data_IF_927052205634
#
_entry.id   IF_927052205634
#
_cell.length_a   1.000
_cell.length_b   1.000
_cell.length_c   1.000
_cell.angle_alpha   90.00
_cell.angle_beta   90.00
_cell.angle_gamma   90.00
#
_symmetry.space_group_name_H-M   'P 1'
#
loop_
_entity.id
_entity.type
_entity.pdbx_description
1 polymer ?
#
# COMPACT_ATOMS: atom_id res chain seq x y z
N UNK A 1 -13.06 -0.67 -27.69
CA UNK A 1 -13.04 0.13 -26.47
C UNK A 1 -11.75 0.59 -26.05
N UNK A 2 -11.75 1.89 -26.01
CA UNK A 2 -10.78 2.86 -25.56
C UNK A 2 -10.27 2.80 -24.23
N UNK A 3 -9.03 2.56 -23.86
CA UNK A 3 -8.27 2.04 -22.59
C UNK A 3 -8.25 3.56 -22.16
N UNK A 4 -9.38 3.38 -21.29
CA UNK A 4 -9.58 4.61 -20.52
C UNK A 4 -8.47 4.43 -18.76
N UNK A 5 -8.21 3.24 -18.49
CA UNK A 5 -6.91 2.79 -18.14
C UNK A 5 -5.88 3.39 -17.74
N UNK A 6 -5.06 4.24 -18.53
CA UNK A 6 -3.59 4.99 -18.93
C UNK A 6 -4.12 5.99 -18.74
N UNK A 7 -4.98 6.95 -18.40
CA UNK A 7 -5.25 7.98 -17.85
C UNK A 7 -4.82 8.68 -16.96
N UNK A 8 -4.03 9.86 -16.67
CA UNK A 8 -3.35 9.62 -15.29
C UNK A 8 -4.51 10.48 -14.44
N UNK A 9 -4.30 10.49 -13.33
CA UNK A 9 -5.54 10.50 -12.06
C UNK A 9 -5.26 12.23 -11.81
N UNK A 10 -5.75 12.82 -11.90
CA UNK A 10 -6.06 14.55 -11.41
C UNK A 10 -6.72 14.19 -9.52
N UNK A 11 -6.18 15.30 -9.06
CA UNK A 11 -6.50 15.54 -7.31
C UNK A 11 -7.88 14.60 -7.35
N UNK A 12 -9.14 15.10 -7.63
CA UNK A 12 -10.84 14.46 -7.65
C UNK A 12 -10.48 12.81 -7.67
N UNK A 13 -9.56 12.46 -8.70
CA UNK A 13 -9.46 10.79 -8.97
C UNK A 13 -8.87 10.28 -8.00
N UNK A 14 -7.70 10.92 -7.21
CA UNK A 14 -7.35 10.46 -6.44
C UNK A 14 -7.74 10.83 -4.70
N UNK A 15 -8.42 11.41 -4.66
CA UNK A 15 -9.64 11.21 -3.24
C UNK A 15 -10.34 10.64 -3.57
N UNK A 16 -11.18 10.40 -4.23
CA UNK A 16 -12.08 9.02 -4.41
C UNK A 16 -11.17 8.06 -4.50
N UNK A 17 -10.06 7.66 -4.79
CA UNK A 17 -9.34 6.26 -4.55
C UNK A 17 -8.69 6.22 -3.26
N UNK A 18 -8.61 7.33 -2.12
CA UNK A 18 -8.12 7.38 -1.10
C UNK A 18 -9.66 7.36 -0.35
N UNK A 19 -10.41 7.52 -0.59
CA UNK A 19 -11.40 7.12 0.19
C UNK A 19 -11.90 5.94 0.77
N UNK A 20 -13.20 5.66 1.62
CA UNK A 20 -13.41 4.34 2.22
C UNK A 20 -14.17 3.22 1.02
N UNK A 21 -14.60 3.95 -0.60
CA UNK A 21 -14.99 3.22 -1.49
C UNK A 21 -14.38 2.90 -2.20
N UNK A 22 -12.69 3.29 -2.27
CA UNK A 22 -11.81 2.92 -3.13
C UNK A 22 -11.21 1.69 -2.97
N UNK A 23 -10.29 1.25 -3.98
CA UNK A 23 -10.03 -0.04 -3.96
C UNK A 23 -9.11 -0.23 -2.79
N UNK A 24 -9.07 -1.62 -2.59
CA UNK A 24 -8.25 -1.89 -1.20
C UNK A 24 -6.93 -2.74 -2.00
N UNK A 25 -5.45 -2.58 -0.99
CA UNK A 25 -4.19 -2.48 -1.48
C UNK A 25 -4.56 -4.01 -2.10
N UNK A 26 -4.97 -4.95 -1.71
CA UNK A 26 -4.95 -6.29 -2.32
C UNK A 26 -6.16 -6.20 -3.17
N UNK A 27 -6.48 -5.85 -3.78
CA UNK A 27 -7.70 -5.21 -4.84
C UNK A 27 -6.25 -4.31 -6.22
N UNK A 28 -5.45 -3.76 -5.79
CA UNK A 28 -4.37 -2.97 -6.23
C UNK A 28 -3.21 -3.91 -6.66
N UNK A 29 -3.09 -4.71 -5.95
CA UNK A 29 -1.78 -5.21 -6.26
C UNK A 29 -2.74 -7.32 -7.13
N UNK A 30 -3.29 -7.26 -6.91
CA UNK A 30 -4.61 -7.99 -8.28
C UNK A 30 -4.03 -7.45 -9.27
N UNK A 31 -4.29 -6.40 -9.70
CA UNK A 31 -4.20 -5.30 -11.20
C UNK A 31 -2.57 -5.93 -11.40
N UNK A 32 -2.30 -6.08 -10.29
CA UNK A 32 -0.41 -6.47 -10.77
C UNK A 32 -0.06 -7.82 -11.38
N UNK A 33 -1.15 -8.79 -10.88
CA UNK A 33 -1.44 -10.33 -10.93
C UNK A 33 -0.96 -10.94 -9.94
N UNK A 34 -0.37 -10.09 -8.69
CA UNK A 34 0.10 -11.06 -7.75
C UNK A 34 -1.17 -10.83 -6.67
N UNK A 35 -0.77 -12.06 -6.46
CA UNK A 35 -1.69 -13.02 -5.09
C UNK A 35 -1.08 -12.58 -3.62
N UNK A 36 -2.20 -12.14 -2.62
CA UNK A 36 -1.96 -11.80 -1.45
C UNK A 36 -2.54 -12.11 -0.30
N UNK A 37 -2.14 -12.64 0.96
CA UNK A 37 -2.94 -13.02 2.10
C UNK A 37 -3.40 -11.65 2.98
N UNK A 38 -4.38 -11.68 3.55
CA UNK A 38 -4.41 -11.06 4.30
C UNK A 38 -4.53 -11.72 6.19
N UNK A 39 -3.98 -11.39 6.90
CA UNK A 39 -3.86 -12.28 8.07
C UNK A 39 -4.16 -11.11 9.20
N UNK A 40 -5.28 -11.89 10.42
CA UNK A 40 -5.80 -11.10 11.23
C UNK A 40 -4.81 -10.06 11.46
N UNK A 41 -5.61 -8.69 11.41
CA UNK A 41 -4.85 -7.15 11.63
C UNK A 41 -4.57 -6.84 10.75
N UNK A 42 -4.69 -7.49 9.15
CA UNK A 42 -5.16 -6.55 8.18
C UNK A 42 -3.60 -6.25 7.42
N UNK A 43 -2.64 -7.37 7.55
CA UNK A 43 -1.44 -7.18 7.24
C UNK A 43 -1.25 -8.04 5.87
N UNK A 44 -0.83 -7.85 5.14
CA UNK A 44 -0.76 -8.30 3.26
C UNK A 44 0.97 -8.69 3.55
N UNK A 45 0.48 -10.30 3.19
CA UNK A 45 1.76 -11.03 3.33
C UNK A 45 1.79 -11.64 1.54
N UNK A 46 3.02 -11.66 1.22
CA UNK A 46 2.74 -12.68 -0.20
C UNK A 46 3.75 -13.76 -0.17
N UNK A 47 3.21 -14.89 -0.40
CA UNK A 47 3.85 -16.59 -0.49
C UNK A 47 5.10 -16.63 -1.17
N UNK A 48 5.43 -15.91 -2.46
CA UNK A 48 6.36 -15.82 -3.17
C UNK A 48 7.45 -14.77 -2.61
N UNK A 49 8.87 -15.03 -2.82
CA UNK A 49 9.64 -14.47 -2.19
C UNK A 49 9.83 -12.94 -3.03
N UNK A 50 9.61 -12.88 -4.20
CA UNK A 50 9.90 -12.02 -5.36
C UNK A 50 8.48 -10.77 -5.03
N UNK A 51 7.10 -10.94 -5.59
CA UNK A 51 6.65 -9.94 -4.37
C UNK A 51 6.03 -9.74 -3.40
N UNK A 52 7.11 -10.47 -2.45
CA UNK A 52 7.30 -10.02 -0.87
C UNK A 52 8.55 -8.94 -1.00
N UNK A 53 9.53 -8.86 -1.92
CA UNK A 53 10.89 -8.03 -1.75
C UNK A 53 10.33 -6.95 -2.11
N UNK A 54 9.20 -7.00 -3.23
CA UNK A 54 8.71 -5.73 -4.49
C UNK A 54 8.05 -5.21 -2.66
N UNK A 55 6.98 -5.57 -2.44
CA UNK A 55 6.14 -5.24 -1.24
C UNK A 55 6.80 -4.30 0.10
N UNK A 56 8.19 -5.14 0.51
CA UNK A 56 8.99 -3.92 0.92
C UNK A 56 9.67 -2.92 0.25
N UNK A 57 9.79 -2.69 -0.91
CA UNK A 57 10.69 -1.70 -1.67
C UNK A 57 9.48 -0.95 -1.92
N UNK A 58 8.24 -0.71 -1.80
CA UNK A 58 7.18 0.04 -2.38
C UNK A 58 7.09 0.28 -0.76
N UNK A 59 7.43 -0.46 0.18
CA UNK A 59 6.65 0.26 2.03
C UNK A 59 7.44 1.52 2.05
N UNK A 60 9.01 0.85 1.61
CA UNK A 60 10.31 1.92 2.01
C UNK A 60 10.02 2.96 1.08
N UNK A 61 9.65 3.44 -0.40
CA UNK A 61 9.11 4.37 -1.40
C UNK A 61 8.27 4.93 -0.24
N UNK A 62 7.55 4.30 -0.19
CA UNK A 62 5.90 4.97 0.27
C UNK A 62 6.71 5.85 1.93
N UNK A 63 7.12 5.37 2.33
CA UNK A 63 7.59 5.95 4.00
C UNK A 63 8.25 7.44 3.43
N UNK A 64 8.89 7.71 1.95
CA UNK A 64 9.98 8.89 2.00
C UNK A 64 8.75 9.75 1.24
N UNK A 65 7.43 9.73 1.17
CA UNK A 65 6.18 9.98 0.97
C UNK A 65 5.35 11.22 1.87
N UNK A 66 5.28 12.84 1.48
CA UNK A 66 4.33 13.32 2.14
C UNK A 66 3.18 12.62 3.28
N UNK A 67 3.64 12.95 4.32
CA UNK A 67 2.40 12.87 5.51
C UNK A 67 1.43 13.84 5.71
N UNK A 68 1.54 15.06 5.03
CA UNK A 68 0.20 15.55 4.89
C UNK A 68 -0.48 15.21 3.81
N UNK A 69 -1.98 15.14 3.76
CA UNK A 69 -2.91 14.71 2.63
C UNK A 69 -2.86 15.70 1.45
N UNK A 70 -3.17 17.03 1.74
CA UNK A 70 -2.55 17.49 0.61
C UNK A 70 -1.57 17.86 -0.34
N UNK A 71 -0.23 17.84 0.08
CA UNK A 71 0.43 17.12 -0.56
C UNK A 71 0.91 16.33 -0.51
N UNK A 72 0.28 14.97 -0.33
CA UNK A 72 0.37 13.69 -0.72
C UNK A 72 -0.67 13.83 -1.73
N UNK A 73 -1.69 14.40 -2.04
CA UNK A 73 -2.66 14.64 -3.35
C UNK A 73 -1.99 15.79 -4.70
N UNK A 74 -1.15 16.19 -4.21
CA UNK A 74 -0.41 17.12 -5.25
C UNK A 74 1.01 16.04 -5.94
N UNK A 75 1.63 15.66 -5.19
CA UNK A 75 2.54 14.58 -5.18
C UNK A 75 1.87 13.53 -6.03
N UNK A 76 0.78 12.70 -5.63
CA UNK A 76 0.61 11.67 -6.50
C UNK A 76 -0.17 12.52 -7.94
N UNK A 77 -0.93 13.48 -7.91
CA UNK A 77 -1.05 13.69 -9.70
C UNK A 77 0.28 14.15 -10.50
N UNK A 78 1.16 14.71 -9.71
CA UNK A 78 2.56 15.31 -10.43
C UNK A 78 3.21 14.14 -11.08
N UNK A 79 3.43 14.06 -12.51
CA UNK A 79 3.85 13.89 -13.35
C UNK A 79 5.31 12.82 -12.61
N UNK A 80 6.18 13.60 -12.18
CA UNK A 80 7.89 13.19 -11.79
C UNK A 80 8.55 12.79 -10.92
N UNK A 81 6.93 12.70 -9.52
CA UNK A 81 7.60 12.80 -7.91
C UNK A 81 8.54 11.75 -7.22
N UNK A 82 7.78 10.69 -8.51
CA UNK A 82 8.48 9.15 -7.91
C UNK A 82 8.71 8.58 -9.34
N UNK A 83 8.50 9.09 -10.29
CA UNK A 83 9.11 8.54 -11.68
C UNK A 83 10.64 7.69 -11.21
N UNK A 84 11.82 8.19 -11.22
CA UNK A 84 12.49 7.33 -10.76
C UNK A 84 12.79 6.43 -9.99
N UNK A 85 12.05 6.54 -8.51
CA UNK A 85 11.94 5.38 -7.81
C UNK A 85 10.53 4.26 -8.67
N UNK A 86 10.18 4.48 -9.38
CA UNK A 86 9.19 3.51 -10.10
C UNK A 86 9.71 2.88 -11.17
N UNK A 87 10.74 3.88 -11.95
CA UNK A 87 11.59 3.30 -12.96
C UNK A 87 13.10 2.03 -11.90
N UNK A 88 13.03 2.69 -10.93
CA UNK A 88 14.10 1.73 -9.99
C UNK A 88 13.32 0.41 -9.92
N UNK A 89 12.35 0.68 -9.07
CA UNK A 89 11.58 -0.64 -9.01
C UNK A 89 11.15 -1.90 -9.54
N UNK A 90 10.80 -1.28 -11.15
CA UNK A 90 10.20 -1.87 -12.22
C UNK A 90 12.24 -2.30 -12.83
N UNK A 91 12.75 -1.75 -12.89
CA UNK A 91 14.34 -2.54 -13.23
C UNK A 91 14.58 -3.39 -12.38
N UNK A 92 14.29 -3.23 -11.45
CA UNK A 92 14.62 -4.22 -10.16
C UNK A 92 13.77 -5.83 -9.88
N UNK A 93 12.66 -5.40 -9.81
CA UNK A 93 11.74 -6.52 -9.33
C UNK A 93 11.05 -6.85 -10.74
N UNK A 94 11.27 -6.06 -12.05
CA UNK A 94 10.13 -6.42 -13.00
C UNK A 94 10.79 -7.80 -13.90
N UNK A 95 11.97 -7.65 -14.26
CA UNK A 95 12.31 -8.98 -15.01
C UNK A 95 11.94 -10.76 -13.81
N UNK A 96 12.11 -10.25 -12.73
CA UNK A 96 12.12 -11.59 -11.76
C UNK A 96 10.60 -11.63 -11.85
N UNK A 97 9.52 -11.05 -11.96
CA UNK A 97 7.89 -11.21 -11.68
C UNK A 97 7.32 -11.01 -12.66
N UNK A 98 7.21 -9.94 -13.51
CA UNK A 98 6.85 -10.13 -15.28
C UNK A 98 7.47 -10.41 -16.23
N UNK A 99 8.85 -11.00 -16.29
CA UNK A 99 9.92 -11.29 -16.95
C UNK A 99 9.19 -12.27 -17.75
N UNK A 100 9.60 -12.11 -19.77
CA UNK A 100 9.36 -13.47 -20.15
C UNK A 100 9.97 -14.62 -19.68
N UNK A 101 10.85 -14.58 -19.46
CA UNK A 101 11.44 -15.86 -18.81
C UNK A 101 11.04 -16.20 -17.25
N UNK A 102 10.80 -15.15 -16.39
CA UNK A 102 9.95 -15.30 -15.18
C UNK A 102 9.09 -16.60 -15.10
N UNK A 103 8.92 -17.49 -13.46
CA UNK A 103 8.07 -18.55 -13.29
C UNK A 103 6.45 -17.55 -13.05
N UNK A 104 5.71 -17.56 -14.04
CA UNK A 104 4.96 -16.29 -14.38
C UNK A 104 3.60 -17.08 -14.06
N UNK A 105 3.65 -18.70 -13.75
CA UNK A 105 2.53 -19.53 -13.13
C UNK A 105 2.20 -19.26 -11.58
N UNK A 106 3.30 -18.55 -11.18
CA UNK A 106 2.54 -17.82 -9.61
C UNK A 106 2.04 -16.98 -9.99
N UNK A 107 1.92 -15.90 -11.08
CA UNK A 107 0.90 -14.91 -11.23
C UNK A 107 -0.72 -15.43 -11.31
N UNK A 108 -1.83 -14.06 -10.85
CA UNK A 108 -3.13 -14.83 -10.77
C UNK A 108 -3.08 -15.07 -12.63
N UNK A 109 -4.49 -15.79 -12.82
CA UNK A 109 -4.31 -16.41 -13.92
C UNK A 109 -5.10 -14.95 -14.61
N UNK A 110 -4.71 -14.80 -15.83
CA UNK A 110 -5.72 -13.54 -17.04
C UNK A 110 -6.92 -13.72 -17.49
N UNK A 111 -8.01 -13.50 -16.24
CA UNK A 111 -9.01 -14.01 -16.49
C UNK A 111 -9.78 -12.91 -17.67
N UNK A 112 -9.30 -13.86 -18.87
CA UNK A 112 -10.06 -13.10 -20.20
C UNK A 112 -11.33 -13.19 -20.48
N UNK A 113 -12.15 -12.90 -19.92
CA UNK A 113 -13.52 -12.31 -20.13
C UNK A 113 -14.39 -12.39 -18.57
N UNK A 114 -13.69 -12.34 -17.58
CA UNK A 114 -14.64 -12.68 -16.19
C UNK A 114 -14.42 -11.08 -15.64
N UNK A 115 -15.13 -10.42 -14.84
CA UNK A 115 -15.15 -9.01 -14.09
C UNK A 115 -14.35 -8.95 -13.07
N UNK A 116 -12.92 -10.03 -13.60
CA UNK A 116 -11.71 -10.03 -12.06
C UNK A 116 -10.68 -8.97 -12.29
N UNK A 117 -9.73 -7.97 -11.44
CA UNK A 117 -9.31 -7.42 -11.20
C UNK A 117 -7.71 -7.44 -12.10
N UNK A 118 -7.20 -8.69 -12.53
CA UNK A 118 -5.88 -8.64 -13.53
C UNK A 118 -6.66 -8.34 -15.19
N UNK A 119 -6.44 -7.78 -15.93
CA UNK A 119 -7.75 -7.77 -16.99
C UNK A 119 -6.38 -8.58 -18.09
N UNK A 120 -5.43 -8.62 -18.51
CA UNK A 120 -4.50 -9.15 -19.40
C UNK A 120 -3.16 -9.65 -18.19
N UNK A 121 -2.49 -10.88 -18.91
CA UNK A 121 -1.11 -10.66 -19.06
C UNK A 121 -0.04 -9.75 -19.20
N UNK A 122 0.72 -9.34 -18.36
CA UNK A 122 1.52 -7.92 -18.25
C UNK A 122 3.16 -8.63 -18.02
N UNK A 123 4.23 -7.93 -19.34
CA UNK A 123 5.20 -8.71 -19.22
C UNK A 123 5.67 -7.65 -19.28
N UNK A 124 7.38 -7.15 -18.45
CA UNK A 124 8.11 -6.44 -18.03
C UNK A 124 8.68 -5.61 -19.48
N UNK A 125 8.94 -6.87 -20.77
CA UNK A 125 9.68 -6.08 -21.77
C UNK A 125 8.51 -5.68 -23.18
N UNK A 126 7.46 -5.30 -22.44
CA UNK A 126 6.37 -5.31 -23.77
C UNK A 126 6.32 -3.80 -22.97
N UNK A 127 6.39 -1.93 -23.84
CA UNK A 127 6.54 -1.26 -23.15
C UNK A 127 5.05 -0.94 -22.94
N UNK A 128 4.01 -0.89 -23.34
CA UNK A 128 2.70 -0.71 -22.89
C UNK A 128 2.78 -1.09 -22.03
N UNK A 129 2.67 -2.64 -21.22
CA UNK A 129 2.41 -3.53 -19.92
C UNK A 129 3.24 -3.18 -18.74
N UNK A 130 4.82 -2.32 -19.48
CA UNK A 130 5.77 -1.48 -18.35
C UNK A 130 4.98 -0.50 -17.96
N UNK A 131 4.16 0.11 -18.72
CA UNK A 131 3.59 1.41 -18.12
C UNK A 131 2.22 1.14 -16.86
N UNK A 132 1.52 0.26 -18.00
CA UNK A 132 0.17 -0.26 -17.06
C UNK A 132 1.02 -0.71 -15.45
N UNK A 133 1.92 -1.64 -16.05
CA UNK A 133 3.27 -1.55 -14.49
C UNK A 133 3.39 -0.69 -13.62
N UNK A 134 3.89 0.33 -14.48
CA UNK A 134 4.29 1.19 -13.54
C UNK A 134 2.75 2.23 -13.17
N UNK A 135 1.60 2.01 -13.45
CA UNK A 135 0.76 2.99 -13.02
C UNK A 135 0.24 2.03 -11.64
N UNK A 136 -0.05 1.07 -11.65
CA UNK A 136 -0.38 0.11 -10.58
C UNK A 136 0.88 0.36 -9.54
N UNK A 137 1.79 0.26 -10.04
CA UNK A 137 3.14 0.50 -8.92
C UNK A 137 2.75 2.13 -7.98
N UNK A 138 2.99 2.74 -8.57
CA UNK A 138 2.13 4.40 -8.42
C UNK A 138 0.87 4.23 -7.26
N UNK A 139 -0.42 3.56 -7.95
CA UNK A 139 -1.27 3.64 -6.88
C UNK A 139 -0.96 2.86 -5.77
N UNK A 140 -0.42 1.75 -5.84
CA UNK A 140 0.46 0.97 -4.40
C UNK A 140 1.02 1.71 -3.62
N UNK A 141 2.03 2.25 -3.82
CA UNK A 141 3.34 3.47 -3.24
C UNK A 141 1.90 4.44 -2.43
N UNK A 142 1.63 5.04 -2.80
CA UNK A 142 0.16 5.96 -2.39
C UNK A 142 -0.15 5.70 -1.29
N UNK A 143 -1.61 4.70 -2.13
CA UNK A 143 -2.56 4.16 -1.05
C UNK A 143 -1.59 3.32 0.22
N UNK A 144 -0.92 2.72 -0.03
CA UNK A 144 0.05 2.35 1.02
C UNK A 144 0.61 3.93 2.04
N UNK A 145 1.22 4.84 1.77
CA UNK A 145 1.40 6.04 2.18
C UNK A 145 0.58 6.62 3.06
N UNK A 146 -0.90 6.56 2.41
CA UNK A 146 -2.41 6.77 2.85
C UNK A 146 -2.78 6.32 4.21
N UNK A 147 -2.42 4.85 4.03
CA UNK A 147 -3.15 3.69 5.19
C UNK A 147 -2.31 4.10 6.17
N UNK A 148 -0.92 3.78 5.98
CA UNK A 148 0.16 4.58 7.12
C UNK A 148 0.60 5.25 7.66
N UNK A 149 0.14 6.59 6.85
CA UNK A 149 0.71 7.84 8.11
C UNK A 149 -0.65 8.81 7.76
N UNK A 150 -1.49 8.56 6.98
CA UNK A 150 -2.57 9.53 7.31
C UNK A 150 -4.43 8.73 8.12
N UNK A 151 -4.23 7.49 7.64
CA UNK A 151 -5.55 7.43 8.21
C UNK A 151 -5.14 6.61 9.64
N UNK A 152 -5.78 7.97 10.91
CA UNK A 152 -6.33 7.44 11.89
C UNK A 152 -6.66 5.87 11.93
N UNK A 153 -6.45 5.12 13.18
CA UNK A 153 -6.88 3.58 13.17
C UNK A 153 -8.42 4.34 13.75
N UNK A 154 -9.28 3.37 13.22
CA UNK A 154 -11.02 4.04 13.95
C UNK A 154 -11.25 3.73 15.49
N UNK A 155 -11.36 4.78 15.95
CA UNK A 155 -11.47 4.46 17.45
C UNK A 155 -13.05 3.53 17.84
N UNK A 156 -12.97 2.38 18.07
CA UNK A 156 -13.55 1.73 17.91
C UNK A 156 -14.49 2.48 19.02
N UNK A 157 -15.78 3.00 18.88
CA UNK A 157 -16.92 3.18 19.99
C UNK A 157 -16.53 2.71 20.75
N UNK A 158 -16.52 3.29 21.86
CA UNK A 158 -17.37 3.25 23.12
C UNK A 158 -18.34 3.08 23.28
N UNK A 159 -19.06 2.14 23.22
CA UNK A 159 -20.89 2.62 23.18
C UNK A 159 -20.93 0.96 24.08
N UNK A 160 -21.19 1.80 25.63
CA UNK A 160 -21.85 0.05 26.65
C UNK A 160 -22.24 1.10 27.57
N UNK A 161 -23.27 2.13 27.25
CA UNK A 161 -24.38 2.57 28.30
C UNK A 161 -24.82 2.01 29.45
N UNK A 162 -24.54 2.03 30.55
CA UNK A 162 -25.63 1.55 32.02
C UNK A 162 -24.75 2.75 33.03
N UNK A 163 -25.83 3.72 33.37
CA UNK A 163 -26.09 4.86 34.15
C UNK A 163 -27.57 4.21 34.53
N UNK A 164 -27.88 4.23 35.95
CA UNK A 164 -27.99 5.24 36.93
C UNK A 164 -27.72 5.15 38.38
N UNK A 165 -27.12 6.09 39.05
CA UNK A 165 -26.60 6.64 40.26
C UNK A 165 -25.85 6.09 41.82
N UNK A 166 -25.16 6.83 42.16
CA UNK A 166 -25.10 7.41 43.22
C UNK A 166 -24.20 8.64 43.31
N UNK A 167 -24.80 9.55 43.83
CA UNK A 167 -24.38 11.06 44.57
C UNK A 167 -23.21 11.30 45.39
N UNK A 168 -22.54 12.21 44.99
CA UNK A 168 -21.24 12.87 46.02
C UNK A 168 -20.94 14.49 45.16
N UNK A 169 -20.77 15.08 45.48
CA UNK A 169 -20.01 16.29 45.06
C UNK A 169 -18.64 16.32 45.52
N UNK A 170 -18.14 17.16 45.01
CA UNK A 170 -16.36 18.15 45.44
C UNK A 170 -15.88 18.53 44.34
N UNK A 171 -15.92 19.69 44.32
CA UNK A 171 -15.37 21.08 43.34
C UNK A 171 -13.85 20.63 42.94
N UNK A 172 -13.49 21.44 41.88
CA UNK A 172 -11.91 21.36 41.66
C UNK A 172 -11.75 21.22 40.02
N UNK A 173 -11.29 22.41 39.66
CA UNK A 173 -11.09 22.76 38.26
C UNK A 173 -9.62 22.29 37.81
N UNK A 174 -9.56 21.60 36.06
CA UNK A 174 -8.15 21.83 35.26
C UNK A 174 -7.74 20.52 34.98
N UNK A 175 -6.94 20.19 34.07
CA UNK A 175 -7.16 19.69 32.93
C UNK A 175 -6.46 18.17 32.53
N UNK A 176 -7.35 16.99 31.72
CA UNK A 176 -6.56 16.41 30.74
C UNK A 176 -5.64 15.50 31.51
N UNK A 177 -5.28 14.71 31.64
CA UNK A 177 -3.93 13.62 32.04
C UNK A 177 -4.25 12.78 30.93
N UNK A 178 -4.18 12.68 29.85
CA UNK A 178 -3.58 11.65 28.98
C UNK A 178 -2.18 11.13 29.07
N UNK A 179 -2.44 9.73 29.95
CA UNK A 179 -1.09 9.30 30.38
C UNK A 179 -0.67 8.68 29.03
N UNK A 180 0.35 9.19 28.47
CA UNK A 180 1.20 9.18 27.11
C UNK A 180 1.68 8.06 27.38
N UNK A 181 1.00 6.65 26.72
CA UNK A 181 1.80 5.51 26.81
C UNK A 181 2.92 5.58 25.99
N UNK A 182 4.27 5.32 26.37
CA UNK A 182 5.02 5.74 25.54
C UNK A 182 5.09 5.14 24.17
N UNK A 183 5.33 5.87 22.46
CA UNK A 183 5.67 4.93 21.48
C UNK A 183 6.45 3.56 22.01
N UNK A 184 5.74 2.69 21.42
CA UNK A 184 6.83 1.27 21.09
C UNK A 184 7.99 1.80 20.21
N UNK A 185 9.04 2.38 20.62
CA UNK A 185 10.13 2.49 19.60
C UNK A 185 9.85 0.85 18.77
N UNK A 186 10.18 1.39 17.56
CA UNK A 186 10.42 0.48 16.54
C UNK A 186 11.55 -0.42 16.61
N UNK A 187 11.27 -1.46 17.60
CA UNK A 187 12.15 -2.42 18.02
C UNK A 187 12.87 -2.83 16.59
N UNK A 188 13.69 -2.52 16.17
CA UNK A 188 15.12 -3.37 15.44
C UNK A 188 14.47 -4.30 14.87
N UNK A 189 14.24 -4.06 13.42
CA UNK A 189 14.49 -4.83 12.43
C UNK A 189 15.75 -5.10 11.43
N UNK A 190 16.37 -6.03 12.48
CA UNK A 190 17.74 -7.01 12.46
C UNK A 190 18.57 -6.25 10.85
N UNK A 191 18.96 -5.59 11.13
CA UNK A 191 20.65 -5.64 10.05
C UNK A 191 21.15 -6.19 10.78
N UNK A 192 21.86 -7.17 9.73
CA UNK A 192 22.61 -8.41 10.25
C UNK A 192 22.41 -9.69 9.61
N UNK A 193 22.80 -10.56 9.18
CA UNK A 193 23.92 -10.82 8.62
C UNK A 193 24.28 -11.71 7.36
N UNK A 194 25.10 -10.46 6.58
CA UNK A 194 25.92 -11.43 5.44
C UNK A 194 27.19 -11.90 6.15
N UNK A 195 27.82 -13.01 5.56
CA UNK A 195 28.92 -13.80 6.09
C UNK A 195 28.72 -14.83 6.62
N UNK A 196 28.99 -16.48 5.85
CA UNK A 196 29.89 -17.05 4.93
C UNK A 196 29.75 -18.12 4.26
N UNK A 197 29.97 -17.76 3.05
CA UNK A 197 31.44 -18.65 2.38
C UNK A 197 31.80 -20.04 3.09
N UNK A 198 31.33 -21.00 1.84
CA UNK A 198 32.08 -21.65 1.02
C UNK A 198 32.72 -22.61 2.17
N UNK A 199 31.73 -23.90 2.16
CA UNK A 199 32.45 -25.26 1.66
C UNK A 199 31.43 -26.26 2.00
#
# INVERSE_FOLDING_TARGET
MEDSSLRRWNRDDWEIFFGSRGPTIRAITECLGLSCNTEDGGVIKFSEPEPQKLSNAVQKVSQSLPRDLDELLKSASSPDTIDEELDQLLTTHGPAIWGENADRKRLLLAAGNSKKVYPKDLFYEVPVDKQMLKMHLHRWIYKTAYIFQLRKPTRQSAGGDLDPHVESSVVGGMPVSVILAPCPRFTMWNILTVFAVIN
#
